data_IF_931334546660
#
_entry.id   IF_931334546660
#
_cell.length_a   1.000
_cell.length_b   1.000
_cell.length_c   1.000
_cell.angle_alpha   90.00
_cell.angle_beta   90.00
_cell.angle_gamma   90.00
#
_symmetry.space_group_name_H-M   'P 1'
#
loop_
_entity.id
_entity.type
_entity.pdbx_description
1 polymer ?
#
# COMPACT_ATOMS: atom_id res chain seq x y z
N UNK A 1 3.94 -10.91 5.29
CA UNK A 1 3.01 -11.95 4.72
C UNK A 1 3.81 -13.32 3.92
N UNK A 2 4.34 -12.68 3.47
CA UNK A 2 5.15 -14.44 2.70
C UNK A 2 6.58 -14.49 3.69
N UNK A 3 7.09 -13.53 4.27
CA UNK A 3 7.91 -13.55 4.96
C UNK A 3 7.44 -14.37 6.25
N UNK A 4 6.39 -13.73 7.12
CA UNK A 4 5.93 -14.23 8.45
C UNK A 4 5.35 -15.58 7.92
N UNK A 5 5.14 -16.09 6.47
CA UNK A 5 4.45 -17.36 6.30
C UNK A 5 5.76 -18.11 6.06
N UNK A 6 6.93 -17.86 5.82
CA UNK A 6 8.08 -18.48 5.87
C UNK A 6 7.89 -19.37 3.92
N UNK A 7 6.95 -18.54 2.89
CA UNK A 7 7.42 -18.68 1.63
C UNK A 7 7.91 -18.14 0.82
N UNK A 8 9.21 -18.55 0.98
CA UNK A 8 10.56 -18.53 0.13
C UNK A 8 9.80 -18.65 -0.94
N UNK A 9 9.71 -18.99 -1.96
CA UNK A 9 8.88 -18.93 -3.46
C UNK A 9 8.09 -17.50 -3.15
N UNK A 10 6.95 -17.05 -2.30
CA UNK A 10 6.86 -15.63 -3.07
C UNK A 10 7.44 -14.79 -2.65
N UNK A 11 8.48 -14.85 -1.38
CA UNK A 11 9.51 -13.77 -1.04
C UNK A 11 9.93 -13.92 -2.66
N UNK A 12 10.86 -14.51 -2.87
CA UNK A 12 12.03 -14.41 -4.19
C UNK A 12 10.98 -13.69 -5.81
N UNK A 13 9.65 -13.87 -6.04
CA UNK A 13 8.18 -13.01 -6.85
C UNK A 13 8.49 -11.58 -6.22
N UNK A 14 8.15 -11.62 -4.86
CA UNK A 14 7.88 -10.17 -4.81
C UNK A 14 9.13 -9.32 -4.58
N UNK A 15 10.66 -9.85 -4.29
CA UNK A 15 11.91 -9.17 -4.56
C UNK A 15 12.48 -9.09 -5.78
N UNK A 16 12.17 -10.06 -7.09
CA UNK A 16 12.33 -9.70 -8.04
C UNK A 16 10.51 -8.51 -8.78
N UNK A 17 9.99 -8.69 -8.11
CA UNK A 17 9.25 -6.98 -8.84
C UNK A 17 9.59 -6.07 -8.07
N UNK A 18 9.83 -6.09 -6.61
CA UNK A 18 10.66 -4.94 -6.31
C UNK A 18 11.85 -4.46 -7.21
N UNK A 19 12.86 -5.26 -7.44
CA UNK A 19 13.78 -4.85 -8.50
C UNK A 19 13.04 -4.12 -9.75
N UNK A 20 12.19 -4.87 -10.81
CA UNK A 20 11.58 -4.13 -11.58
C UNK A 20 10.87 -2.68 -11.61
N UNK A 21 10.28 -2.85 -9.99
CA UNK A 21 9.67 -0.92 -9.89
C UNK A 21 10.55 -0.01 -9.45
N UNK A 22 11.30 -0.90 -8.87
CA UNK A 22 12.93 0.36 -8.77
C UNK A 22 12.90 0.78 -9.63
N UNK A 23 13.91 -0.38 -11.07
CA UNK A 23 14.15 0.39 -11.99
C UNK A 23 12.88 1.18 -12.84
N UNK A 24 11.90 0.85 -12.64
CA UNK A 24 10.77 1.67 -13.65
C UNK A 24 10.61 3.46 -12.82
N UNK A 25 10.52 3.23 -11.74
CA UNK A 25 10.95 4.55 -10.84
C UNK A 25 11.92 5.28 -10.77
N UNK A 26 12.71 4.69 -11.63
CA UNK A 26 14.67 5.59 -11.22
C UNK A 26 15.16 5.56 -10.40
N UNK A 27 15.03 5.16 -9.26
CA UNK A 27 15.46 4.63 -8.12
C UNK A 27 16.93 4.06 -8.17
N UNK A 28 17.99 4.10 -7.28
CA UNK A 28 19.60 4.17 -7.72
C UNK A 28 19.70 2.52 -7.35
N UNK A 29 21.45 2.09 -8.40
CA UNK A 29 21.43 0.76 -8.04
C UNK A 29 21.89 0.61 -6.54
N UNK A 30 21.46 1.03 -5.94
CA UNK A 30 21.77 0.41 -4.55
C UNK A 30 20.58 -0.38 -4.25
N UNK A 31 19.43 0.28 -5.07
CA UNK A 31 17.98 -0.66 -5.01
C UNK A 31 18.20 -2.01 -5.00
N UNK A 32 19.11 -2.02 -6.27
CA UNK A 32 19.20 -3.59 -7.23
C UNK A 32 19.94 -4.74 -6.70
N UNK A 33 20.99 -4.01 -5.82
CA UNK A 33 21.48 -4.88 -4.89
C UNK A 33 20.75 -4.97 -3.53
N UNK A 34 20.24 -4.76 -3.15
CA UNK A 34 19.23 -5.09 -1.99
C UNK A 34 18.02 -5.91 -2.77
N UNK A 35 17.55 -5.84 -3.34
CA UNK A 35 16.20 -6.91 -3.99
C UNK A 35 16.91 -8.05 -4.53
N UNK A 36 18.66 -8.45 -4.90
CA UNK A 36 18.78 -9.72 -5.07
C UNK A 36 19.54 -9.84 -3.36
N UNK A 37 19.84 -9.41 -2.39
CA UNK A 37 19.81 -9.65 -1.05
C UNK A 37 18.96 -10.56 -0.74
N UNK A 38 17.47 -10.24 -0.65
CA UNK A 38 16.47 -10.25 -0.43
C UNK A 38 15.94 -12.48 -0.92
N UNK A 39 16.09 -12.08 -2.31
CA UNK A 39 15.94 -13.28 -2.90
C UNK A 39 17.30 -14.30 -2.30
N UNK A 40 18.40 -14.18 -1.99
CA UNK A 40 19.55 -14.62 -1.12
C UNK A 40 19.21 -15.10 0.28
N UNK A 41 18.35 -14.20 0.79
CA UNK A 41 18.13 -14.59 2.32
C UNK A 41 16.75 -15.47 2.46
N UNK A 42 16.00 -15.33 1.51
CA UNK A 42 14.94 -16.43 1.32
C UNK A 42 15.43 -17.81 0.95
N UNK A 43 16.75 -18.01 -0.03
CA UNK A 43 17.19 -19.03 -0.40
C UNK A 43 17.43 -19.86 0.91
N UNK A 44 18.46 -19.01 1.57
CA UNK A 44 19.10 -19.61 3.22
C UNK A 44 17.64 -19.71 3.70
N UNK A 45 17.01 -19.43 4.09
CA UNK A 45 15.75 -19.35 5.16
C UNK A 45 16.49 -18.38 6.08
N UNK A 46 17.32 -17.26 5.57
CA UNK A 46 17.35 -16.58 7.06
C UNK A 46 16.72 -15.12 7.17
N UNK A 47 14.90 -15.62 8.03
CA UNK A 47 14.34 -15.04 7.58
C UNK A 47 13.94 -13.66 8.67
N UNK A 48 14.95 -13.61 9.67
CA UNK A 48 15.50 -11.94 10.65
C UNK A 48 15.83 -11.26 9.71
N UNK A 49 17.11 -11.93 9.10
CA UNK A 49 17.84 -11.06 8.08
C UNK A 49 17.21 -10.51 7.05
N UNK A 50 16.03 -11.01 6.38
CA UNK A 50 15.43 -10.72 5.51
C UNK A 50 14.21 -9.97 5.88
N UNK A 51 13.88 -9.65 6.86
CA UNK A 51 12.50 -8.50 7.18
C UNK A 51 13.52 -7.39 7.61
N UNK A 52 14.77 -7.50 8.07
CA UNK A 52 15.55 -6.33 8.87
C UNK A 52 16.03 -5.47 6.96
N UNK A 53 16.59 -6.46 5.63
CA UNK A 53 16.95 -6.18 4.30
C UNK A 53 15.50 -5.58 3.85
N UNK A 54 14.19 -6.09 4.00
CA UNK A 54 13.27 -5.40 3.78
C UNK A 54 12.70 -3.85 4.23
N UNK A 55 12.95 -3.94 5.20
CA UNK A 55 13.26 -2.56 6.03
C UNK A 55 14.08 -1.75 5.51
N UNK A 56 15.29 -1.58 5.78
CA UNK A 56 16.01 -0.83 4.50
C UNK A 56 15.91 -0.79 3.10
N UNK A 57 15.34 -1.90 2.39
CA UNK A 57 14.90 -1.43 0.83
C UNK A 57 14.00 -0.42 1.05
N UNK A 58 12.86 -0.62 1.93
CA UNK A 58 11.54 0.23 1.93
C UNK A 58 12.15 2.33 2.42
N UNK A 59 13.05 2.02 3.45
CA UNK A 59 14.03 3.42 3.75
C UNK A 59 14.62 3.88 2.83
N UNK A 60 15.52 2.91 2.10
CA UNK A 60 16.28 3.31 0.71
C UNK A 60 15.21 3.88 -0.76
N UNK A 61 14.42 3.38 -0.72
CA UNK A 61 13.06 4.07 -1.54
C UNK A 61 11.98 5.23 -0.80
N UNK A 62 12.01 5.19 0.27
CA UNK A 62 11.63 6.38 0.90
C UNK A 62 12.32 7.60 1.30
N UNK A 63 13.57 7.40 0.93
CA UNK A 63 14.95 8.45 0.78
C UNK A 63 15.08 8.67 -0.50
N UNK A 64 15.60 8.14 -1.60
CA UNK A 64 15.67 8.02 -2.89
C UNK A 64 14.63 8.86 -3.17
N UNK A 65 13.45 8.97 -3.39
CA UNK A 65 12.00 9.45 -3.31
C UNK A 65 12.13 10.65 -3.41
N UNK A 66 12.49 10.66 -2.17
CA UNK A 66 12.30 12.14 -0.99
C UNK A 66 13.58 13.56 -1.90
N UNK A 67 14.79 12.46 -1.96
CA UNK A 67 16.01 13.11 -2.52
C UNK A 67 15.78 13.58 -4.28
N UNK A 68 14.62 13.02 -4.86
CA UNK A 68 14.28 13.43 -6.40
C UNK A 68 13.35 14.49 -6.52
N UNK A 69 12.59 15.28 -5.39
CA UNK A 69 11.61 15.97 -4.81
C UNK A 69 10.25 15.77 -6.24
N UNK A 70 10.00 14.89 -6.18
CA UNK A 70 8.78 14.26 -6.75
C UNK A 70 7.90 14.17 -5.83
N UNK A 71 7.05 15.13 -5.20
CA UNK A 71 6.78 15.39 -4.13
C UNK A 71 4.87 14.13 -4.58
N UNK A 72 4.77 14.64 -5.71
CA UNK A 72 2.92 14.02 -6.09
C UNK A 72 3.83 12.24 -6.33
N UNK A 73 5.02 11.51 -6.92
CA UNK A 73 4.97 10.44 -6.68
C UNK A 73 4.89 9.62 -5.37
N UNK A 74 6.15 10.91 -4.32
CA UNK A 74 5.52 10.39 -2.39
C UNK A 74 4.25 10.02 -2.52
N UNK A 75 3.36 11.32 -2.39
CA UNK A 75 2.28 11.03 -2.49
C UNK A 75 1.14 9.64 -2.92
N UNK A 76 1.82 9.64 -4.20
CA UNK A 76 0.84 8.22 -5.43
C UNK A 76 1.63 7.02 -4.46
N UNK A 77 2.13 6.98 -4.18
CA UNK A 77 2.82 5.72 -3.66
C UNK A 77 2.17 5.63 -2.31
N UNK A 78 2.76 6.31 -1.12
CA UNK A 78 1.84 6.11 -0.13
C UNK A 78 0.31 6.30 -0.27
N UNK A 79 -0.44 6.81 -1.30
CA UNK A 79 -1.87 6.70 -1.38
C UNK A 79 -2.15 4.72 -1.36
N UNK A 80 -1.11 4.38 -2.71
CA UNK A 80 -1.40 2.95 -3.67
C UNK A 80 -1.01 2.06 -2.10
N UNK A 81 -0.17 2.21 -1.40
CA UNK A 81 0.70 1.33 0.00
C UNK A 81 -0.42 1.72 1.25
N UNK A 82 -1.70 2.56 1.32
CA UNK A 82 -2.51 2.28 2.25
C UNK A 82 -3.69 1.92 1.34
N UNK A 83 -4.12 2.01 0.16
CA UNK A 83 -4.89 1.51 -0.41
C UNK A 83 -5.25 -0.04 -0.37
N UNK A 84 -3.60 -0.40 -0.88
CA UNK A 84 -3.17 -2.08 -0.77
C UNK A 84 -3.48 -2.40 0.40
N UNK A 85 -2.74 -1.96 2.03
CA UNK A 85 -2.40 -2.45 2.94
C UNK A 85 -3.98 -2.59 3.84
N UNK A 86 -4.88 -1.43 3.69
CA UNK A 86 -6.45 -1.65 4.15
C UNK A 86 -6.71 -2.82 3.17
N UNK A 87 -6.96 -3.20 1.78
CA UNK A 87 -7.28 -4.37 1.29
C UNK A 87 -6.91 -5.57 1.84
N UNK A 88 -5.36 -5.92 2.00
CA UNK A 88 -5.21 -7.02 2.84
C UNK A 88 -5.84 -7.18 4.09
N UNK A 89 -5.60 -5.88 5.02
CA UNK A 89 -6.13 -5.94 6.44
C UNK A 89 -7.89 -6.00 6.18
N UNK A 90 -8.49 -5.41 5.39
CA UNK A 90 -9.78 -5.68 5.66
C UNK A 90 -10.74 -7.08 4.81
N UNK A 91 -9.12 -8.02 4.11
CA UNK A 91 -9.82 -9.27 2.96
C UNK A 91 -9.34 -10.42 4.91
N UNK A 92 -8.38 -9.96 4.94
CA UNK A 92 -8.40 -10.64 6.30
C UNK A 92 -9.45 -10.74 7.59
N UNK A 93 -9.65 -9.63 7.89
CA UNK A 93 -10.66 -9.32 9.21
C UNK A 93 -12.34 -9.91 8.63
N UNK A 94 -12.48 -9.91 6.70
CA UNK A 94 -13.84 -10.66 6.39
C UNK A 94 -13.97 -12.16 6.78
N UNK A 95 -12.97 -12.58 6.42
CA UNK A 95 -12.28 -14.09 6.49
C UNK A 95 -12.58 -14.87 7.93
N UNK A 96 -12.41 -14.26 8.87
CA UNK A 96 -12.19 -14.74 10.30
C UNK A 96 -12.69 -13.54 10.93
N UNK A 97 -14.17 -13.35 11.31
CA UNK A 97 -14.54 -11.87 11.77
C UNK A 97 -14.49 -12.05 13.23
N UNK A 98 -13.72 -10.75 13.58
CA UNK A 98 -13.91 -10.47 15.35
C UNK A 98 -13.84 -9.18 15.90
N UNK A 99 -14.39 -8.82 16.77
CA UNK A 99 -14.94 -7.06 16.66
C UNK A 99 -13.64 -6.30 16.83
N UNK A 100 -12.73 -7.23 18.19
CA UNK A 100 -11.59 -6.00 18.08
C UNK A 100 -10.66 -6.18 17.04
N UNK A 101 -10.53 -7.31 16.06
CA UNK A 101 -9.73 -7.24 14.83
C UNK A 101 -10.44 -6.25 13.68
N UNK A 102 -11.84 -5.62 13.96
CA UNK A 102 -12.66 -5.21 12.94
C UNK A 102 -12.47 -3.27 14.18
N UNK A 103 -12.01 -3.34 14.81
CA UNK A 103 -12.15 -2.01 15.66
C UNK A 103 -10.92 -1.34 15.55
N UNK A 104 -9.60 -1.85 14.43
CA UNK A 104 -8.14 -1.29 13.98
C UNK A 104 -9.01 -0.64 12.28
N UNK A 105 -10.36 -0.68 12.14
CA UNK A 105 -10.45 0.47 10.91
C UNK A 105 -11.26 1.25 11.19
N UNK A 106 -11.54 1.45 12.08
CA UNK A 106 -11.91 3.29 12.94
C UNK A 106 -10.72 4.21 12.71
N UNK A 107 -9.86 4.64 11.97
CA UNK A 107 -9.00 5.48 12.01
C UNK A 107 -9.41 6.55 10.36
N UNK A 108 -10.64 7.19 11.38
CA UNK A 108 -10.93 8.47 9.96
C UNK A 108 -9.89 9.50 9.97
N UNK A 109 -9.35 10.13 11.07
CA UNK A 109 -7.85 11.07 11.14
C UNK A 109 -7.04 10.21 9.84
N UNK A 110 -6.70 8.96 9.61
CA UNK A 110 -5.98 8.49 8.55
C UNK A 110 -6.20 8.57 7.60
N UNK A 111 -7.76 8.37 7.11
CA UNK A 111 -8.39 8.37 6.15
C UNK A 111 -7.82 10.46 5.64
N UNK A 112 -8.34 10.84 6.63
CA UNK A 112 -8.48 12.45 6.80
C UNK A 112 -7.29 12.88 6.24
N UNK A 113 -6.09 12.36 6.64
CA UNK A 113 -4.59 12.73 5.86
C UNK A 113 -4.01 12.47 4.93
N UNK A 114 -4.90 11.46 4.44
CA UNK A 114 -4.76 10.48 2.92
C UNK A 114 -5.46 11.56 2.09
N UNK A 115 -6.82 12.28 2.34
CA UNK A 115 -7.36 12.96 1.63
C UNK A 115 -6.76 14.54 1.61
N UNK A 116 -6.31 14.44 2.52
CA UNK A 116 -5.32 15.85 2.80
C UNK A 116 -3.80 16.00 1.74
N UNK A 117 -3.36 14.99 1.63
CA UNK A 117 -2.33 14.80 1.27
C UNK A 117 -2.44 14.73 -0.92
N UNK A 118 -3.95 14.15 -1.13
CA UNK A 118 -4.26 13.75 -2.30
C UNK A 118 -4.31 15.54 -3.03
N UNK A 119 -4.99 16.39 -2.22
CA UNK A 119 -5.29 17.73 -2.41
C UNK A 119 -3.64 18.52 -2.61
N UNK A 120 -2.61 18.17 -2.18
CA UNK A 120 -1.35 18.60 -2.42
C UNK A 120 -0.53 18.18 -3.78
N UNK A 121 -1.22 17.16 -4.28
CA UNK A 121 -0.60 16.97 -5.58
C UNK A 121 -0.72 18.05 -6.82
N UNK A 122 -0.06 18.38 -7.72
CA UNK A 122 -0.33 19.10 -8.67
C UNK A 122 -1.76 19.07 -9.25
N UNK A 123 -2.67 20.05 -9.84
CA UNK A 123 -3.25 20.20 -10.26
C UNK A 123 -3.70 19.30 -11.61
N UNK A 124 -2.70 19.13 -12.27
CA UNK A 124 -2.73 18.09 -13.52
C UNK A 124 -2.61 16.68 -13.04
N UNK A 125 -2.42 16.28 -12.44
CA UNK A 125 -2.52 14.65 -11.93
C UNK A 125 -3.82 14.53 -11.11
N UNK A 126 -4.17 15.77 -10.58
CA UNK A 126 -5.49 15.47 -9.58
C UNK A 126 -6.42 15.50 -10.49
N UNK A 127 -6.30 16.32 -12.49
CA UNK A 127 -7.13 16.18 -12.59
C UNK A 127 -7.44 14.95 -13.71
N UNK A 128 -6.65 13.84 -13.68
CA UNK A 128 -6.32 12.61 -14.24
C UNK A 128 -7.97 12.13 -13.55
N UNK A 129 -8.44 10.77 -14.72
CA UNK A 129 -9.62 10.45 -14.29
C UNK A 129 -9.41 9.56 -12.80
N UNK A 130 -8.18 8.68 -13.32
CA UNK A 130 -8.72 7.93 -12.01
C UNK A 130 -7.71 8.51 -10.80
N UNK A 131 -7.14 9.54 -10.27
CA UNK A 131 -6.63 10.29 -9.45
C UNK A 131 -8.16 11.14 -8.38
N UNK A 132 -9.21 11.52 -9.79
CA UNK A 132 -10.31 12.24 -8.99
C UNK A 132 -11.11 10.92 -8.35
N UNK A 133 -11.28 9.59 -9.05
CA UNK A 133 -12.11 8.28 -8.39
C UNK A 133 -11.75 7.51 -7.36
N UNK A 134 -10.02 7.46 -7.33
CA UNK A 134 -9.76 7.61 -6.12
C UNK A 134 -9.88 8.92 -4.72
N UNK A 135 -9.97 10.02 -4.78
CA UNK A 135 -10.13 10.85 -4.48
C UNK A 135 -11.86 10.63 -3.87
N UNK A 136 -12.60 10.61 -4.67
CA UNK A 136 -14.11 9.89 -4.32
C UNK A 136 -14.17 8.67 -3.49
N UNK A 137 -13.86 8.05 -3.59
CA UNK A 137 -13.87 6.46 -2.94
C UNK A 137 -12.89 7.14 -1.87
N UNK A 138 -12.02 7.68 -1.48
CA UNK A 138 -11.31 7.63 -0.21
C UNK A 138 -12.80 8.63 0.62
N UNK A 139 -13.34 9.25 0.33
CA UNK A 139 -14.59 10.01 0.81
C UNK A 139 -15.64 9.36 1.13
N UNK A 140 -15.78 8.37 0.71
CA UNK A 140 -16.38 7.16 1.13
C UNK A 140 -16.45 6.28 1.96
N UNK A 141 -15.08 5.84 2.14
CA UNK A 141 -14.00 4.50 3.32
C UNK A 141 -14.45 5.83 4.33
N UNK A 142 -14.14 6.84 4.56
CA UNK A 142 -14.10 7.63 5.58
C UNK A 142 -15.55 7.47 6.42
N UNK A 143 -16.48 8.02 5.53
CA UNK A 143 -17.90 7.45 6.18
C UNK A 143 -17.73 6.42 7.27
N UNK A 144 -17.55 5.35 6.25
CA UNK A 144 -17.78 3.67 6.72
C UNK A 144 -16.44 3.52 8.01
N UNK A 145 -15.36 4.13 8.07
CA UNK A 145 -14.14 4.02 9.18
C UNK A 145 -14.63 5.12 10.01
N UNK A 146 -15.64 6.13 10.56
CA UNK A 146 -15.77 7.03 11.50
C UNK A 146 -17.33 6.82 12.21
N UNK A 147 -17.51 5.13 12.32
CA UNK A 147 -18.27 5.35 13.28
C UNK A 147 -18.36 6.10 14.76
N UNK A 148 -19.25 5.99 15.37
CA UNK A 148 -19.21 6.68 16.52
C UNK A 148 -18.30 6.10 17.61
N UNK A 149 -18.41 6.68 18.79
CA UNK A 149 -17.36 6.46 19.32
C UNK A 149 -17.94 5.23 20.52
N UNK A 150 -17.38 3.83 20.18
CA UNK A 150 -17.38 2.81 20.58
C UNK A 150 -18.62 1.68 20.00
N UNK A 151 -19.10 2.26 18.67
CA UNK A 151 -19.18 1.26 17.48
C UNK A 151 -18.16 0.71 16.82
N UNK A 152 -18.14 -0.76 17.00
CA UNK A 152 -17.41 -1.43 15.55
C UNK A 152 -18.14 -1.65 14.88
N UNK A 153 -16.71 -1.84 13.53
CA UNK A 153 -17.66 -1.63 12.11
C UNK A 153 -18.60 -3.26 12.20
N UNK A 154 -19.19 -3.80 11.99
CA UNK A 154 -20.13 -4.63 11.70
C UNK A 154 -19.61 -5.41 10.52
N UNK A 155 -19.53 -7.24 10.35
CA UNK A 155 -18.87 -7.77 8.88
C UNK A 155 -19.39 -7.07 7.35
N UNK A 156 -20.79 -6.19 7.71
CA UNK A 156 -20.93 -5.95 6.43
C UNK A 156 -20.15 -4.13 5.76
N UNK A 157 -19.83 -3.50 7.19
CA UNK A 157 -19.12 -2.09 6.93
C UNK A 157 -18.08 -2.69 6.92
N UNK A 158 -17.32 -3.78 7.15
CA UNK A 158 -16.02 -4.41 6.73
C UNK A 158 -15.94 -4.93 5.32
N UNK A 159 -16.56 -5.43 4.92
CA UNK A 159 -17.12 -5.67 3.48
C UNK A 159 -17.10 -4.75 2.53
N UNK A 160 -17.90 -3.64 2.81
CA UNK A 160 -17.97 -2.27 1.88
C UNK A 160 -16.59 -1.77 1.80
N UNK A 161 -15.85 -1.97 2.64
CA UNK A 161 -14.45 -1.44 2.54
C UNK A 161 -13.93 -1.74 1.95
N UNK A 162 -13.94 -3.47 2.52
CA UNK A 162 -12.57 -4.32 1.08
C UNK A 162 -12.83 -4.39 -0.37
N UNK A 163 -14.05 -3.93 -0.46
CA UNK A 163 -14.98 -3.67 -1.67
C UNK A 163 -14.38 -2.43 -2.51
N UNK A 164 -14.76 -1.69 -1.59
CA UNK A 164 -14.22 -0.15 -2.00
C UNK A 164 -12.66 -0.33 -2.60
N UNK A 165 -11.89 -0.70 -1.72
CA UNK A 165 -10.40 -0.94 -1.88
C UNK A 165 -10.03 -1.60 -2.95
N UNK A 166 -10.88 -2.58 -3.23
CA UNK A 166 -10.16 -3.62 -3.75
C UNK A 166 -10.87 -2.85 -5.54
N UNK A 167 -11.73 -2.33 -5.83
CA UNK A 167 -12.10 -2.36 -7.21
C UNK A 167 -11.04 -0.87 -7.44
N UNK A 168 -10.85 -0.11 -6.55
CA UNK A 168 -9.51 1.15 -6.44
C UNK A 168 -8.04 0.81 -7.36
N UNK A 169 -7.84 -0.97 -6.42
CA UNK A 169 -6.46 -1.43 -6.48
C UNK A 169 -6.82 -1.99 -8.20
N UNK A 170 -7.95 -2.75 -8.39
CA UNK A 170 -8.34 -3.04 -10.06
C UNK A 170 -8.01 -1.48 -10.96
N UNK A 171 -8.47 -0.28 -10.61
CA UNK A 171 -8.59 0.41 -11.27
C UNK A 171 -6.82 1.15 -11.69
N UNK A 172 -5.92 0.86 -10.54
CA UNK A 172 -4.75 1.05 -10.41
C UNK A 172 -4.03 0.21 -11.49
N UNK A 173 -4.42 -1.31 -11.20
CA UNK A 173 -3.79 -2.05 -11.78
C UNK A 173 -4.05 -2.12 -13.37
N UNK A 174 -5.26 -1.75 -13.35
CA UNK A 174 -5.66 -1.71 -15.29
C UNK A 174 -5.05 -0.48 -15.92
N UNK A 175 -4.74 0.81 -15.32
CA UNK A 175 -4.23 1.68 -15.29
C UNK A 175 -2.92 1.62 -16.66
N UNK A 176 -3.27 1.61 -18.30
CA UNK A 176 -2.03 1.53 -19.09
C UNK A 176 -0.99 2.37 -19.12
N UNK A 177 0.39 2.32 -18.48
CA UNK A 177 1.58 3.40 -18.84
C UNK A 177 1.33 4.06 -19.96
N UNK A 178 1.11 5.48 -19.72
CA UNK A 178 1.01 6.27 -20.89
C UNK A 178 1.98 6.46 -22.02
N UNK A 179 1.42 6.24 -23.39
CA UNK A 179 2.22 5.71 -24.19
C UNK A 179 3.40 7.29 -24.69
#
# INVERSE_FOLDING_TARGET
>A
IAVEAKDGQQVKNIGSDIIKLAKALGVSEKLLGRGSSINEFAENNEWDTLQEELEATQNEVKASMQSHADQDLVILVTLGGWIRGTQVVTSAIVQNYNEQSAKVLRQPALVHFMQSKINEISPELRNEPLVKDLSNELGKIEKLVSSPPGKTPDIEEVRKVNEAVGKMMQEIENKEAPK
#
